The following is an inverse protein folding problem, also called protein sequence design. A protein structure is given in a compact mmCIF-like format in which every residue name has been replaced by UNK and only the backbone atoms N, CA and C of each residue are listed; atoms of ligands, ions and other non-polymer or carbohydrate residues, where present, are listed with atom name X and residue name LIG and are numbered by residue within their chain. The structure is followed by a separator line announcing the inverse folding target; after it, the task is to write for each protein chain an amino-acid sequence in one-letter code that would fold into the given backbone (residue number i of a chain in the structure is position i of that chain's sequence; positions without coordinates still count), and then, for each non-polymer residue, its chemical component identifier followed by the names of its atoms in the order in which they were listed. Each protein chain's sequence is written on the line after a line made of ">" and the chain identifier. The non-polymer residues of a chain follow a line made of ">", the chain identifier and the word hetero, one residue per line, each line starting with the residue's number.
data_IF_934362647430
#
_entry.id   IF_934362647430
#
_cell.length_a   1.000
_cell.length_b   1.000
_cell.length_c   1.000
_cell.angle_alpha   90.00
_cell.angle_beta   90.00
_cell.angle_gamma   90.00
#
_symmetry.space_group_name_H-M   'P 1'
#
loop_
_entity.id
_entity.type
_entity.pdbx_description
1 polymer ?
#
# COMPACT_ATOMS: atom_id res chain seq x y z
N UNK A 1 0.64 8.36 -20.30
CA UNK A 1 -0.97 7.63 -19.46
C UNK A 1 -1.18 8.82 -18.36
N UNK A 2 -1.77 9.92 -18.23
CA UNK A 2 -2.01 10.76 -17.20
C UNK A 2 -3.23 10.53 -16.54
N UNK A 3 -3.49 9.84 -17.09
CA UNK A 3 -5.49 9.42 -16.47
C UNK A 3 -5.35 8.37 -15.72
N UNK A 4 -4.24 7.74 -15.47
CA UNK A 4 -4.13 5.90 -14.62
C UNK A 4 -3.70 6.38 -13.36
N UNK A 5 -3.82 5.55 -12.25
CA UNK A 5 -3.62 5.23 -11.13
C UNK A 5 -3.29 3.77 -10.83
N UNK A 6 -2.13 3.07 -9.82
CA UNK A 6 -2.38 1.86 -9.91
C UNK A 6 -2.77 1.71 -8.62
N UNK A 7 -3.33 0.57 -8.74
CA UNK A 7 -3.44 -0.07 -6.81
C UNK A 7 -3.28 -1.29 -6.31
N UNK A 8 -2.10 -1.20 -5.40
CA UNK A 8 -1.23 -2.04 -4.71
C UNK A 8 -2.03 -2.75 -3.60
N UNK A 9 -1.91 -4.03 -4.31
CA UNK A 9 -3.14 -5.53 -2.84
C UNK A 9 -1.65 -5.26 -1.99
N UNK A 10 -1.49 -4.78 -0.99
CA UNK A 10 -0.32 -4.91 -0.29
C UNK A 10 -0.70 -6.33 0.76
N UNK A 11 -1.93 -7.13 0.81
CA UNK A 11 -2.71 -8.29 1.01
C UNK A 11 -3.21 -8.35 2.26
N UNK A 12 -3.03 -9.40 3.06
CA UNK A 12 -3.73 -10.21 4.60
C UNK A 12 -2.67 -10.25 5.24
N UNK A 13 -2.84 -10.79 6.92
CA UNK A 13 -1.66 -11.27 7.56
C UNK A 13 -0.30 -11.49 7.05
N UNK A 14 -0.13 -12.22 5.93
CA UNK A 14 1.21 -12.56 5.28
C UNK A 14 1.74 -14.07 6.11
N UNK A 15 0.86 -14.73 6.59
CA UNK A 15 0.97 -15.90 7.45
C UNK A 15 2.09 -17.09 6.91
N UNK A 16 2.11 -17.34 4.89
CA UNK A 16 3.48 -17.83 5.21
C UNK A 16 5.02 -17.19 5.09
N UNK A 17 4.64 -15.82 5.16
CA UNK A 17 6.04 -15.44 5.40
C UNK A 17 6.61 -14.65 6.98
N UNK A 18 5.57 -15.68 7.87
CA UNK A 18 5.76 -15.67 9.37
C UNK A 18 7.18 -15.90 9.42
N UNK A 19 7.65 -15.85 10.60
CA UNK A 19 7.42 -14.52 11.59
C UNK A 19 7.75 -13.33 11.02
N UNK A 20 8.29 -13.12 9.38
CA UNK A 20 8.67 -11.75 9.49
C UNK A 20 7.81 -10.78 9.21
N UNK A 21 6.42 -11.17 9.34
CA UNK A 21 5.40 -10.60 9.47
C UNK A 21 4.47 -10.19 10.71
N UNK A 22 5.41 -10.70 11.57
CA UNK A 22 4.45 -10.83 13.31
C UNK A 22 4.04 -9.18 13.65
N UNK A 23 5.24 -8.76 13.55
CA UNK A 23 4.89 -6.93 13.71
C UNK A 23 4.68 -6.04 12.82
N UNK A 24 4.47 -6.22 11.38
CA UNK A 24 4.46 -5.52 10.48
C UNK A 24 3.92 -6.30 9.23
N UNK A 25 2.94 -5.36 8.32
CA UNK A 25 2.37 -5.56 7.25
C UNK A 25 3.44 -6.43 6.45
N UNK A 26 3.05 -6.95 5.56
CA UNK A 26 3.52 -8.15 4.31
C UNK A 26 4.34 -6.93 3.14
N UNK A 27 3.75 -5.61 2.81
CA UNK A 27 4.70 -5.25 2.28
C UNK A 27 6.04 -4.36 2.67
N UNK A 28 5.80 -4.42 4.18
CA UNK A 28 6.70 -3.39 5.12
C UNK A 28 7.53 -4.37 5.25
N UNK A 29 8.04 -5.77 4.58
CA UNK A 29 9.04 -6.84 5.20
C UNK A 29 10.13 -6.12 4.15
N UNK A 30 11.17 -6.43 4.78
CA UNK A 30 12.30 -5.82 4.43
C UNK A 30 13.15 -6.92 3.11
N UNK A 31 13.35 -6.45 2.22
CA UNK A 31 13.88 -6.86 1.17
C UNK A 31 15.54 -6.25 0.64
N UNK A 32 16.36 -7.50 0.38
CA UNK A 32 17.78 -6.84 -0.18
C UNK A 32 18.86 -5.86 0.48
N UNK A 33 18.33 -6.12 2.35
CA UNK A 33 19.08 -5.21 2.99
C UNK A 33 18.56 -3.86 2.74
N UNK A 34 18.16 -3.16 2.17
CA UNK A 34 17.85 -1.82 1.59
C UNK A 34 16.05 -1.53 1.37
N UNK A 35 15.57 -2.56 0.89
CA UNK A 35 14.38 -1.89 0.75
C UNK A 35 13.38 -2.87 1.26
N UNK A 36 12.08 -2.94 0.79
CA UNK A 36 10.93 -4.01 1.28
C UNK A 36 9.94 -4.09 -0.03
N UNK A 37 9.57 -4.90 -0.06
CA UNK A 37 8.40 -5.58 -0.50
C UNK A 37 7.57 -4.55 -1.37
N UNK A 38 6.90 -3.43 -0.90
CA UNK A 38 6.56 -2.34 -1.37
C UNK A 38 7.00 -1.66 -2.69
N UNK A 39 8.69 -1.83 -2.67
CA UNK A 39 9.46 -1.18 -3.06
C UNK A 39 9.30 -1.39 -4.89
N UNK A 40 9.38 -3.09 -5.11
CA UNK A 40 8.91 -3.38 -6.09
C UNK A 40 8.15 -3.20 -6.96
N UNK A 41 6.71 -3.14 -6.82
CA UNK A 41 5.43 -2.73 -7.38
C UNK A 41 5.57 -0.80 -7.38
N UNK A 42 6.18 -0.32 -6.33
CA UNK A 42 6.29 1.10 -6.51
C UNK A 42 7.29 1.29 -7.86
N UNK A 43 8.49 1.02 -7.66
CA UNK A 43 9.12 1.31 -8.67
C UNK A 43 9.04 0.95 -9.80
N UNK A 44 8.04 -0.04 -10.21
CA UNK A 44 7.57 -0.22 -11.45
C UNK A 44 6.99 0.10 -12.24
N UNK A 45 5.64 0.51 -11.59
CA UNK A 45 5.08 2.30 -11.37
C UNK A 45 5.60 3.46 -11.51
N UNK A 46 6.40 3.89 -11.05
CA UNK A 46 7.16 4.66 -11.43
C UNK A 46 8.34 4.83 -12.65
N UNK A 47 8.83 3.73 -12.65
CA UNK A 47 9.61 3.75 -13.87
C UNK A 47 8.40 3.48 -15.57
N UNK A 48 7.00 2.93 -15.64
CA UNK A 48 6.53 3.21 -16.39
C UNK A 48 5.22 4.42 -16.38
N UNK A 49 5.84 5.66 -15.64
CA UNK A 49 5.05 6.50 -15.89
C UNK A 49 4.12 6.63 -15.02
N UNK A 50 3.14 5.68 -14.19
CA UNK A 50 2.35 5.90 -13.40
C UNK A 50 2.82 6.42 -12.20
N UNK A 51 2.05 7.10 -12.15
CA UNK A 51 2.87 7.93 -10.50
C UNK A 51 1.48 8.34 -9.65
N UNK A 52 0.42 8.26 -9.63
CA UNK A 52 -1.19 8.17 -8.74
C UNK A 52 -1.03 6.82 -8.32
N UNK A 53 -0.45 6.45 -7.15
CA UNK A 53 -0.47 4.68 -6.32
C UNK A 53 -1.54 4.78 -5.06
N UNK A 54 -2.38 4.00 -5.16
CA UNK A 54 -3.05 3.63 -3.87
C UNK A 54 -2.48 2.28 -3.71
N UNK A 55 -2.23 2.11 -1.82
CA UNK A 55 -1.65 1.21 -1.24
C UNK A 55 -2.49 0.34 -0.29
N UNK A 56 -3.16 -0.68 -1.04
CA UNK A 56 -4.46 -1.09 0.11
C UNK A 56 -3.43 -1.81 1.08
N UNK A 57 -3.69 -2.05 2.53
CA UNK A 57 -2.97 -2.49 3.99
C UNK A 57 -4.01 -3.10 4.86
N UNK A 58 -4.37 -4.01 5.06
CA UNK A 58 -5.07 -4.53 6.20
C UNK A 58 -4.64 -4.54 7.67
N UNK A 59 -3.22 -4.44 7.73
CA UNK A 59 -3.00 -4.41 9.07
C UNK A 59 -1.50 -3.60 9.19
N UNK A 60 -1.13 -4.12 10.68
CA UNK A 60 0.80 -3.17 11.37
C UNK A 60 0.51 -2.16 10.19
N UNK A 61 -0.15 -0.82 9.68
CA UNK A 61 0.75 -0.02 8.40
C UNK A 61 1.47 1.17 8.83
N UNK A 62 1.86 0.97 10.26
CA UNK A 62 2.84 2.35 10.76
C UNK A 62 4.07 2.16 10.44
N UNK A 63 4.45 1.34 9.72
CA UNK A 63 5.77 1.00 9.72
C UNK A 63 5.43 1.29 7.86
N UNK A 64 4.78 0.62 6.95
CA UNK A 64 4.26 1.23 6.00
C UNK A 64 4.66 2.33 6.02
N UNK A 65 3.95 3.38 6.32
CA UNK A 65 3.26 4.74 6.40
C UNK A 65 4.45 5.39 6.47
N UNK A 66 5.59 5.13 7.74
CA UNK A 66 6.46 5.38 7.60
C UNK A 66 7.69 5.70 6.52
N UNK A 67 7.73 4.41 5.97
CA UNK A 67 9.07 4.25 5.12
C UNK A 67 7.85 5.12 3.77
N UNK A 68 7.21 5.13 3.57
CA UNK A 68 6.18 5.57 1.77
C UNK A 68 6.48 7.08 1.79
N UNK A 69 5.95 8.12 3.26
CA UNK A 69 6.26 9.12 3.24
C UNK A 69 7.68 9.89 3.54
N UNK A 70 8.85 8.98 3.68
CA UNK A 70 10.15 9.03 3.70
C UNK A 70 10.82 8.89 2.29
N UNK A 71 10.37 7.70 1.84
CA UNK A 71 11.31 7.75 0.76
C UNK A 71 10.41 8.20 -0.60
N UNK A 72 8.75 8.29 -1.00
CA UNK A 72 8.30 8.29 -2.34
C UNK A 72 7.83 9.74 -2.05
N UNK A 73 8.44 11.06 -1.93
CA UNK A 73 8.02 12.67 -1.71
C UNK A 73 8.35 12.74 -3.24
N UNK A 74 7.38 13.08 -3.93
CA UNK A 74 6.82 13.97 -5.08
C UNK A 74 7.04 15.42 -4.77
N UNK A 75 7.89 15.73 -6.01
CA UNK A 75 7.72 17.41 -6.10
C UNK A 75 6.31 17.86 -5.42
N UNK A 76 6.39 19.50 -4.91
CA UNK A 76 4.93 20.03 -4.80
C UNK A 76 4.40 20.22 -5.81
N UNK A 77 4.94 20.61 -7.29
CA UNK A 77 4.30 20.48 -8.43
C UNK A 77 4.06 19.36 -9.19
N UNK A 78 3.92 18.33 -8.81
CA UNK A 78 3.75 17.19 -9.22
C UNK A 78 2.34 16.22 -8.09
N UNK A 79 1.50 16.47 -9.35
CA UNK A 79 0.31 15.35 -9.14
C UNK A 79 0.17 14.02 -8.61
N UNK A 80 1.79 13.38 -8.34
CA UNK A 80 1.63 12.18 -8.09
C UNK A 80 1.67 11.58 -6.34
N UNK A 81 1.11 10.56 -6.25
CA UNK A 81 1.35 10.15 -4.98
C UNK A 81 1.56 9.03 -4.38
N UNK A 82 1.84 8.47 -3.60
CA UNK A 82 2.20 7.02 -3.08
C UNK A 82 0.77 7.12 -1.61
N UNK A 83 -0.16 6.80 -1.53
CA UNK A 83 -0.77 6.80 -0.54
C UNK A 83 -1.37 5.74 0.04
N UNK A 84 -1.60 4.98 1.41
CA UNK A 84 -1.85 3.79 2.07
C UNK A 84 -3.38 4.06 2.46
N UNK A 85 -3.74 3.33 1.58
CA UNK A 85 -5.64 2.89 2.15
C UNK A 85 -5.34 1.58 3.04
N UNK A 86 -5.93 2.21 5.01
CA UNK A 86 -5.56 0.87 5.59
C UNK A 86 -6.85 0.43 5.94
N UNK A 87 -7.07 -0.87 6.20
CA UNK A 87 -8.74 -1.40 6.50
C UNK A 87 -8.45 -0.70 7.77
N UNK A 88 -9.79 0.04 7.96
CA UNK A 88 -10.07 0.94 9.24
C UNK A 88 -11.66 -0.06 9.47
N UNK A 89 -12.24 -0.41 11.02
CA UNK A 89 -13.37 -0.82 11.23
C UNK A 89 -13.81 0.82 11.44
N UNK A 90 -14.94 0.70 10.95
CA UNK A 90 -16.39 2.21 10.82
C UNK A 90 -17.20 1.99 11.69
N UNK A 91 -18.00 2.23 12.71
CA UNK A 91 -19.02 1.84 13.08
C UNK A 91 -20.41 1.49 11.89
N UNK A 92 -20.18 1.46 10.81
CA UNK A 92 -21.04 1.02 9.72
C UNK A 92 -20.50 -0.62 9.50
N UNK A 93 -18.62 -0.64 9.41
CA UNK A 93 -18.06 -2.12 8.72
C UNK A 93 -17.59 -2.17 9.47
N UNK A 94 -17.41 -3.47 10.73
CA UNK A 94 -17.05 -3.60 11.62
C UNK A 94 -15.88 -4.48 10.96
N UNK A 95 -15.91 -5.42 9.91
CA UNK A 95 -15.33 -6.01 9.43
C UNK A 95 -14.15 -5.72 8.40
N UNK A 96 -13.04 -6.41 8.33
CA UNK A 96 -12.02 -6.01 7.77
C UNK A 96 -12.05 -6.85 6.25
N UNK A 97 -11.54 -6.23 5.46
CA UNK A 97 -11.04 -6.55 3.66
C UNK A 97 -11.62 -8.12 3.77
N UNK A 98 -12.79 -8.60 2.98
CA UNK A 98 -13.11 -9.68 3.14
C UNK A 98 -12.53 -10.42 1.66
N UNK A 99 -11.68 -9.83 0.88
CA UNK A 99 -10.58 -10.11 0.12
C UNK A 99 -10.32 -8.82 -0.73
N UNK A 100 -9.50 -9.45 -1.29
CA UNK A 100 -9.17 -8.21 -2.48
C UNK A 100 -9.78 -7.60 -3.31
N UNK A 101 -10.88 -7.92 -3.97
CA UNK A 101 -11.75 -7.26 -4.27
C UNK A 101 -12.63 -6.87 -3.48
N UNK A 102 -12.71 -6.74 -1.91
CA UNK A 102 -13.63 -6.37 -1.04
C UNK A 102 -12.84 -5.11 -0.76
N UNK A 103 -11.39 -5.13 -0.54
CA UNK A 103 -10.36 -3.61 -0.95
C UNK A 103 -10.62 -2.65 -1.57
N UNK A 104 -10.77 -3.14 -2.80
CA UNK A 104 -10.86 -2.83 -3.52
C UNK A 104 -12.41 -1.89 -3.54
N UNK A 105 -13.70 -2.30 -3.76
CA UNK A 105 -14.79 -2.17 -3.39
C UNK A 105 -14.96 -0.90 -1.99
N UNK A 106 -14.09 -1.47 -1.12
CA UNK A 106 -14.91 -0.47 -0.01
C UNK A 106 -13.83 0.99 0.37
N UNK A 107 -13.22 0.84 -0.93
CA UNK A 107 -11.97 2.40 -1.16
C UNK A 107 -12.86 2.62 -2.29
N UNK A 108 -13.50 2.62 -3.23
CA UNK A 108 -13.91 2.78 -4.09
C UNK A 108 -14.26 4.69 -3.98
N UNK A 109 -14.63 5.11 -2.71
CA UNK A 109 -15.18 6.44 -2.35
C UNK A 109 -13.62 7.37 -2.06
N UNK A 110 -12.82 6.47 -1.84
CA UNK A 110 -11.34 7.36 -2.09
C UNK A 110 -10.52 7.42 -3.27
N UNK A 111 -11.40 6.89 -4.79
CA UNK A 111 -10.27 6.94 -5.79
C UNK A 111 -10.99 8.05 -6.72
#
# INVERSE_FOLDING_TARGET
>A
MRDVFAVILGGGQGTRLFPLTQERSKPAVPLGGKYRLIDIPVSNCINSDIIKMYVLTQFNSASLNHHISRTYRFSAFSDGFVEILAAEQTPENVSWFQGTADAVRQNLRHF
#
